data_IF_776342889416
#
_entry.id   IF_776342889416
#
_cell.length_a   1.000
_cell.length_b   1.000
_cell.length_c   1.000
_cell.angle_alpha   90.00
_cell.angle_beta   90.00
_cell.angle_gamma   90.00
#
_symmetry.space_group_name_H-M   'P 1'
#
loop_
_entity.id
_entity.type
_entity.pdbx_description
1 polymer ?
#
# COMPACT_ATOMS: atom_id res chain seq x y z
N UNK A 1 12.99 30.99 -40.10
CA UNK A 1 12.06 29.59 -40.43
C UNK A 1 10.81 29.77 -39.54
N UNK A 2 9.86 29.37 -39.96
CA UNK A 2 8.39 30.25 -39.58
C UNK A 2 7.58 28.39 -39.09
N UNK A 3 6.97 29.10 -37.83
CA UNK A 3 5.91 28.10 -37.42
C UNK A 3 5.26 27.06 -37.58
N UNK A 4 5.11 27.05 -39.50
CA UNK A 4 4.59 25.89 -40.30
C UNK A 4 5.50 24.87 -40.36
N UNK A 5 6.75 24.89 -40.15
CA UNK A 5 7.80 23.66 -40.96
C UNK A 5 7.57 22.60 -39.32
N UNK A 6 7.06 22.81 -37.74
CA UNK A 6 7.42 22.05 -36.52
C UNK A 6 6.06 21.04 -36.79
N UNK A 7 5.08 21.73 -37.23
CA UNK A 7 3.48 21.24 -37.65
C UNK A 7 3.58 19.70 -38.60
N UNK A 8 4.12 19.99 -39.89
CA UNK A 8 4.42 19.03 -40.95
C UNK A 8 5.34 17.89 -40.52
N UNK A 9 6.06 17.90 -39.32
CA UNK A 9 7.12 17.04 -39.24
C UNK A 9 7.13 16.09 -38.60
N UNK A 10 6.03 16.17 -37.91
CA UNK A 10 5.22 15.60 -36.45
C UNK A 10 3.87 14.19 -37.17
N UNK A 11 3.45 15.07 -39.09
CA UNK A 11 2.23 14.17 -39.39
C UNK A 11 3.30 12.92 -39.94
N UNK A 12 4.51 13.06 -40.32
CA UNK A 12 5.16 11.89 -41.17
C UNK A 12 6.07 11.30 -40.53
N UNK A 13 5.91 10.59 -38.98
CA UNK A 13 6.68 9.66 -38.20
C UNK A 13 5.59 8.71 -37.63
N UNK A 14 3.97 8.64 -37.96
CA UNK A 14 3.14 8.44 -37.43
C UNK A 14 3.25 6.97 -38.50
N UNK A 15 4.09 6.09 -39.00
CA UNK A 15 3.74 5.00 -40.18
C UNK A 15 3.01 3.71 -38.82
N UNK A 16 2.78 4.02 -38.20
CA UNK A 16 2.13 2.94 -37.18
C UNK A 16 0.78 3.27 -36.45
N UNK A 17 -0.18 3.16 -37.60
CA UNK A 17 -1.57 3.57 -37.60
C UNK A 17 -2.23 2.20 -37.66
N UNK A 18 -2.88 1.97 -36.69
CA UNK A 18 -3.54 0.56 -36.65
C UNK A 18 -4.99 0.19 -37.09
N UNK A 19 -5.67 -0.27 -38.03
CA UNK A 19 -6.97 -0.70 -38.47
C UNK A 19 -8.03 0.58 -37.51
N UNK A 20 -7.93 0.77 -36.34
CA UNK A 20 -9.03 1.25 -35.75
C UNK A 20 -8.64 2.99 -35.53
N UNK A 21 -7.34 3.54 -35.87
CA UNK A 21 -7.47 4.89 -36.24
C UNK A 21 -7.98 5.54 -37.85
N UNK A 22 -9.60 5.56 -37.26
CA UNK A 22 -10.60 5.94 -38.19
C UNK A 22 -10.43 7.57 -37.49
N UNK A 23 -9.81 8.21 -38.85
CA UNK A 23 -10.09 9.68 -38.81
C UNK A 23 -11.62 10.24 -38.14
N UNK A 24 -11.59 10.30 -37.08
CA UNK A 24 -12.88 11.54 -36.31
C UNK A 24 -12.71 12.83 -37.11
N UNK A 25 -13.09 12.95 -38.19
CA UNK A 25 -13.27 14.47 -38.58
C UNK A 25 -14.42 14.66 -37.14
N UNK A 26 -14.42 15.22 -36.52
CA UNK A 26 -15.56 15.87 -35.76
C UNK A 26 -14.76 16.99 -34.43
N UNK A 27 -15.84 18.00 -34.12
CA UNK A 27 -15.08 18.58 -32.42
C UNK A 27 -14.89 17.92 -31.57
N UNK A 28 -13.58 17.56 -31.28
CA UNK A 28 -13.66 16.86 -29.66
C UNK A 28 -14.44 17.30 -28.87
N UNK A 29 -15.45 17.13 -27.88
CA UNK A 29 -15.80 17.47 -26.33
C UNK A 29 -15.04 17.92 -25.71
N UNK A 30 -15.48 19.17 -25.40
CA UNK A 30 -14.55 19.37 -24.05
C UNK A 30 -13.74 18.71 -23.48
N UNK A 31 -12.96 18.74 -22.55
CA UNK A 31 -12.54 17.29 -21.74
C UNK A 31 -13.21 17.51 -20.89
N UNK A 32 -13.41 16.84 -19.90
CA UNK A 32 -14.50 16.57 -19.04
C UNK A 32 -13.85 17.58 -17.74
N UNK A 33 -14.83 18.70 -16.89
CA UNK A 33 -14.45 19.28 -16.27
C UNK A 33 -14.38 18.10 -14.78
N UNK A 34 -13.27 18.23 -14.18
CA UNK A 34 -13.10 17.79 -13.08
C UNK A 34 -14.24 18.20 -11.76
N UNK A 35 -14.97 17.87 -11.61
CA UNK A 35 -16.42 17.90 -10.95
C UNK A 35 -16.10 16.93 -9.64
N UNK A 36 -15.60 17.58 -8.40
CA UNK A 36 -15.56 16.51 -7.36
C UNK A 36 -16.86 16.06 -6.99
N UNK A 37 -17.02 14.29 -7.09
CA UNK A 37 -18.06 13.98 -6.68
C UNK A 37 -18.40 14.25 -5.21
N UNK A 38 -19.48 14.43 -4.35
CA UNK A 38 -19.54 14.47 -3.38
C UNK A 38 -18.99 13.00 -2.20
N UNK A 39 -18.55 12.91 -1.75
CA UNK A 39 -18.29 11.57 -0.87
C UNK A 39 -19.11 10.91 -0.62
N UNK A 40 -19.08 9.72 -0.32
CA UNK A 40 -19.93 8.77 0.02
C UNK A 40 -20.37 8.58 1.42
N UNK A 41 -21.58 8.57 1.87
CA UNK A 41 -21.75 8.58 3.43
C UNK A 41 -21.81 7.08 3.86
N UNK A 42 -20.89 6.69 4.44
CA UNK A 42 -20.79 5.49 5.00
C UNK A 42 -22.57 4.64 5.36
N UNK A 43 -22.75 3.78 5.49
CA UNK A 43 -23.69 3.00 5.80
C UNK A 43 -24.21 3.02 7.80
N UNK A 44 -25.21 2.47 8.24
CA UNK A 44 -25.18 2.85 9.44
C UNK A 44 -24.53 1.61 10.07
N UNK A 45 -24.25 0.43 9.16
CA UNK A 45 -23.48 -0.93 9.67
C UNK A 45 -22.30 -0.38 9.50
N UNK A 46 -21.69 -0.31 8.32
CA UNK A 46 -19.98 0.49 8.25
C UNK A 46 -19.91 1.75 9.20
N UNK A 47 -20.41 2.40 9.37
CA UNK A 47 -20.61 3.81 11.04
C UNK A 47 -20.09 2.57 12.18
N UNK A 48 -21.06 1.64 12.53
CA UNK A 48 -21.10 0.71 13.72
C UNK A 48 -19.39 0.31 13.38
N UNK A 49 -18.96 -0.68 12.71
CA UNK A 49 -18.40 -1.53 12.45
C UNK A 49 -16.84 -0.40 12.27
N UNK A 50 -16.64 1.49 12.03
CA UNK A 50 -15.90 1.99 11.99
C UNK A 50 -15.42 2.04 13.12
N UNK A 51 -16.28 2.21 14.31
CA UNK A 51 -16.28 2.74 15.69
C UNK A 51 -16.58 1.34 16.63
N UNK A 52 -16.36 0.32 16.68
CA UNK A 52 -16.13 -1.06 17.08
C UNK A 52 -15.07 -1.55 16.51
N UNK A 53 -14.67 -1.45 15.43
CA UNK A 53 -13.61 -2.15 14.83
C UNK A 53 -11.75 -1.60 15.77
N UNK A 54 -11.89 -0.66 15.96
CA UNK A 54 -10.28 0.04 16.86
C UNK A 54 -10.80 -0.77 18.44
N UNK A 55 -11.35 -0.73 18.88
CA UNK A 55 -11.84 -1.33 20.15
C UNK A 55 -11.80 -2.77 20.26
N UNK A 56 -12.15 -3.57 19.64
CA UNK A 56 -12.08 -4.88 19.39
C UNK A 56 -10.64 -5.25 18.88
N UNK A 57 -10.14 -4.58 17.88
CA UNK A 57 -8.70 -4.89 17.29
C UNK A 57 -7.56 -4.70 18.38
N UNK A 58 -8.03 -3.46 19.19
CA UNK A 58 -7.31 -3.41 20.11
C UNK A 58 -6.99 -4.30 21.44
N UNK A 59 -8.54 -4.65 22.18
CA UNK A 59 -8.71 -5.71 23.05
C UNK A 59 -8.01 -7.11 21.81
N UNK A 60 -8.32 -7.78 20.88
CA UNK A 60 -7.07 -8.78 20.70
C UNK A 60 -6.12 -8.86 20.77
N UNK A 61 -5.72 -7.82 20.15
CA UNK A 61 -4.23 -7.25 20.25
C UNK A 61 -3.13 -7.16 21.17
N UNK A 62 -4.25 -6.78 22.40
CA UNK A 62 -4.02 -6.42 24.23
C UNK A 62 -3.79 -8.75 24.32
N UNK A 63 -5.06 -8.77 24.07
CA UNK A 63 -5.52 -10.43 24.59
C UNK A 63 -4.44 -11.40 24.14
N UNK A 64 -3.75 -11.68 25.17
CA UNK A 64 -2.53 -12.67 24.70
C UNK A 64 -3.32 -14.28 24.76
N UNK A 65 -4.18 -14.20 25.13
CA UNK A 65 -4.55 -15.49 25.74
C UNK A 65 -4.77 -16.31 24.40
N UNK A 66 -5.55 -15.80 23.33
CA UNK A 66 -5.44 -16.40 21.80
C UNK A 66 -3.69 -16.98 21.46
N UNK A 67 -2.85 -15.72 22.22
CA UNK A 67 -1.57 -16.20 21.06
C UNK A 67 -0.65 -17.26 22.00
N UNK A 68 -0.83 -17.35 23.14
CA UNK A 68 -0.04 -17.99 24.17
C UNK A 68 -0.01 -19.71 23.60
N UNK A 69 -1.29 -20.21 23.22
CA UNK A 69 -1.29 -21.85 22.76
C UNK A 69 -0.25 -21.23 21.04
N UNK A 70 -0.25 -20.76 20.38
CA UNK A 70 0.58 -20.45 19.50
C UNK A 70 2.23 -20.09 19.69
N UNK A 71 2.22 -19.41 20.76
CA UNK A 71 3.93 -19.34 20.99
C UNK A 71 4.10 -20.79 21.64
N UNK A 72 3.81 -21.49 22.47
CA UNK A 72 3.91 -22.42 23.19
C UNK A 72 4.75 -23.50 21.97
N UNK A 73 3.26 -23.90 20.90
CA UNK A 73 3.75 -24.72 20.08
C UNK A 73 4.67 -24.26 19.12
N UNK A 74 5.19 -22.98 18.93
CA UNK A 74 6.35 -23.34 17.82
C UNK A 74 7.64 -23.00 18.47
N UNK A 75 7.33 -22.90 19.71
CA UNK A 75 8.95 -22.98 20.55
C UNK A 75 9.08 -24.41 20.95
N UNK A 76 7.96 -25.07 21.27
CA UNK A 76 8.33 -26.65 21.10
C UNK A 76 8.91 -27.12 19.88
N UNK A 77 8.59 -26.84 19.09
CA UNK A 77 9.07 -26.90 17.37
C UNK A 77 10.77 -26.64 17.19
N UNK A 78 10.42 -24.98 17.56
CA UNK A 78 11.89 -24.66 17.69
C UNK A 78 13.14 -25.62 18.08
N UNK A 79 12.46 -25.75 19.33
CA UNK A 79 13.17 -26.66 20.16
C UNK A 79 13.45 -28.14 19.93
N UNK A 80 12.67 -29.01 19.39
CA UNK A 80 12.88 -30.27 19.04
C UNK A 80 14.09 -30.49 18.29
N UNK A 81 14.88 -31.83 19.04
CA UNK A 81 16.02 -31.73 18.18
C UNK A 81 17.19 -30.92 18.84
N UNK A 82 16.75 -29.69 19.25
CA UNK A 82 17.65 -28.92 19.19
C UNK A 82 18.82 -29.38 20.65
N UNK A 83 20.33 -28.80 20.23
CA UNK A 83 21.24 -29.49 21.25
C UNK A 83 21.78 -27.82 21.49
N UNK A 84 21.98 -27.89 23.43
CA UNK A 84 21.98 -26.75 24.17
C UNK A 84 21.50 -25.79 24.30
N UNK A 85 21.37 -24.61 24.78
CA UNK A 85 20.52 -23.85 25.64
C UNK A 85 18.94 -23.44 24.48
N UNK A 86 17.87 -23.75 25.39
CA UNK A 86 16.96 -23.67 24.26
C UNK A 86 16.25 -22.24 23.63
N UNK A 87 15.62 -22.16 22.76
CA UNK A 87 15.34 -20.65 22.61
C UNK A 87 14.22 -20.61 23.45
N UNK A 88 14.23 -19.12 23.84
CA UNK A 88 13.02 -18.72 24.92
C UNK A 88 11.72 -17.57 24.24
N UNK A 89 11.97 -17.83 22.88
CA UNK A 89 11.49 -16.30 22.01
C UNK A 89 11.08 -16.72 20.95
N UNK A 90 9.34 -17.11 20.50
CA UNK A 90 9.27 -17.68 19.28
C UNK A 90 9.42 -16.38 18.40
N UNK A 91 8.81 -16.60 16.84
CA UNK A 91 8.95 -15.31 15.80
C UNK A 91 7.38 -14.56 16.14
N UNK A 92 6.54 -15.85 16.38
CA UNK A 92 4.82 -15.19 16.63
C UNK A 92 5.12 -13.92 17.95
N UNK A 93 5.89 -14.36 19.14
CA UNK A 93 5.61 -13.90 20.20
C UNK A 93 6.59 -12.40 19.66
N UNK A 94 7.25 -12.22 18.82
CA UNK A 94 8.09 -10.74 18.60
C UNK A 94 6.80 -10.13 17.79
N UNK A 95 6.13 -10.75 16.86
CA UNK A 95 5.13 -10.09 16.12
C UNK A 95 4.45 -9.40 16.98
N UNK A 96 3.80 -10.20 18.00
CA UNK A 96 3.06 -9.80 18.88
C UNK A 96 3.22 -8.61 19.56
N UNK A 97 4.55 -8.58 19.87
CA UNK A 97 5.14 -7.45 21.19
C UNK A 97 4.86 -6.19 19.80
N UNK A 98 5.30 -6.41 19.04
CA UNK A 98 5.79 -5.26 17.86
C UNK A 98 4.70 -4.95 17.63
N UNK A 99 3.51 -5.77 17.27
CA UNK A 99 2.58 -5.15 17.18
C UNK A 99 1.51 -4.31 18.39
N UNK A 100 1.63 -5.00 19.20
CA UNK A 100 1.56 -3.99 20.54
C UNK A 100 2.28 -2.68 20.51
N UNK A 101 3.43 -2.52 20.68
CA UNK A 101 4.73 -0.91 20.24
C UNK A 101 3.92 -0.56 19.29
N UNK A 102 3.44 -0.70 18.11
CA UNK A 102 2.58 0.29 16.84
C UNK A 102 1.31 0.62 17.45
N UNK A 103 0.30 0.12 17.86
CA UNK A 103 -0.57 0.06 18.70
C UNK A 103 -0.82 1.33 19.44
N UNK A 104 0.62 1.04 20.91
CA UNK A 104 0.52 2.39 22.10
C UNK A 104 1.55 2.99 20.98
N UNK A 105 1.74 3.29 19.88
CA UNK A 105 2.89 4.45 19.42
C UNK A 105 3.97 4.43 19.97
N UNK A 106 4.34 2.98 20.96
CA UNK A 106 5.71 3.43 21.46
C UNK A 106 6.98 2.92 21.38
N UNK A 107 7.88 2.66 22.46
CA UNK A 107 9.30 2.44 22.12
C UNK A 107 9.62 0.99 22.43
N UNK A 108 10.53 0.24 21.92
CA UNK A 108 10.60 -1.26 22.29
C UNK A 108 11.26 -1.22 23.88
N UNK A 109 11.16 -0.25 24.84
CA UNK A 109 11.59 -0.16 26.03
C UNK A 109 10.16 -0.28 26.54
N UNK A 110 9.00 0.34 26.17
CA UNK A 110 7.75 0.35 26.58
C UNK A 110 6.97 -1.03 25.85
N UNK A 111 7.05 -1.34 25.24
CA UNK A 111 6.69 -2.43 24.43
C UNK A 111 6.65 -3.92 25.54
N UNK A 112 8.33 -4.04 25.35
CA UNK A 112 9.17 -5.21 26.33
C UNK A 112 8.71 -5.20 27.39
N UNK A 113 8.07 -3.50 28.35
CA UNK A 113 8.21 -3.80 29.83
C UNK A 113 6.42 -4.34 30.07
N UNK A 114 5.91 -3.58 28.68
CA UNK A 114 4.10 -4.29 28.61
C UNK A 114 3.75 -5.70 28.43
N UNK A 115 4.75 -6.28 27.41
CA UNK A 115 5.18 -7.66 27.32
C UNK A 115 4.73 -8.66 28.78
N UNK A 116 6.16 -8.34 29.40
CA UNK A 116 6.47 -8.65 30.79
C UNK A 116 5.67 -8.88 31.53
N UNK A 117 4.74 -7.93 31.43
CA UNK A 117 3.54 -7.69 32.56
C UNK A 117 2.27 -8.49 31.98
N UNK A 118 2.60 -8.68 30.60
CA UNK A 118 1.19 -9.75 30.26
C UNK A 118 1.38 -10.99 30.67
N UNK A 119 2.88 -11.25 30.27
CA UNK A 119 3.10 -12.87 29.71
C UNK A 119 3.08 -13.62 31.28
N UNK A 120 3.65 -12.35 31.79
CA UNK A 120 3.70 -13.06 33.63
C UNK A 120 2.99 -14.13 34.08
N UNK A 121 1.57 -13.38 34.07
CA UNK A 121 0.17 -14.44 34.16
C UNK A 121 0.20 -15.55 33.49
N UNK A 122 0.95 -15.85 32.34
CA UNK A 122 0.76 -16.70 31.65
C UNK A 122 1.82 -17.76 32.33
N UNK A 123 2.80 -17.85 32.53
CA UNK A 123 3.99 -18.16 33.17
C UNK A 123 5.20 -17.99 32.22
N UNK A 124 5.03 -16.94 31.15
CA UNK A 124 6.00 -17.31 30.08
C UNK A 124 6.67 -15.46 30.64
N UNK A 125 8.07 -15.36 29.70
CA UNK A 125 9.15 -14.12 29.51
C UNK A 125 9.06 -13.78 28.69
N UNK A 126 8.72 -12.16 28.67
CA UNK A 126 9.37 -11.41 27.30
C UNK A 126 10.81 -11.10 27.55
N UNK A 127 11.34 -11.31 26.06
CA UNK A 127 12.27 -10.73 25.42
C UNK A 127 12.89 -9.14 26.01
N UNK A 128 14.29 -9.04 26.25
CA UNK A 128 14.40 -7.63 26.54
C UNK A 128 14.32 -6.78 25.43
N UNK A 129 14.33 -5.36 25.15
CA UNK A 129 14.44 -4.69 24.53
C UNK A 129 15.66 -5.23 23.15
N UNK A 130 16.70 -4.89 24.18
CA UNK A 130 17.63 -5.44 23.04
C UNK A 130 17.24 -6.44 22.27
N UNK A 131 16.75 -7.55 22.80
CA UNK A 131 16.78 -9.14 22.09
C UNK A 131 15.50 -8.67 20.89
N UNK A 132 14.10 -8.03 21.77
CA UNK A 132 13.12 -7.52 20.87
C UNK A 132 13.64 -6.80 19.73
N UNK A 133 14.05 -6.06 19.54
CA UNK A 133 15.04 -5.17 18.05
C UNK A 133 15.73 -5.94 17.81
N UNK A 134 16.56 -6.61 17.95
CA UNK A 134 17.44 -7.32 17.10
C UNK A 134 16.76 -8.34 16.35
N UNK A 135 16.03 -9.35 17.07
CA UNK A 135 14.91 -10.97 16.54
C UNK A 135 13.82 -9.81 15.73
N UNK A 136 13.16 -8.59 15.98
CA UNK A 136 12.29 -7.95 14.65
C UNK A 136 13.18 -7.15 13.90
N UNK A 137 14.28 -7.09 13.85
CA UNK A 137 15.42 -6.55 12.84
C UNK A 137 15.21 -7.70 11.66
N UNK A 138 15.71 -8.77 12.52
CA UNK A 138 16.20 -9.64 11.61
C UNK A 138 15.14 -10.51 10.94
N UNK A 139 13.76 -10.78 11.59
CA UNK A 139 12.67 -11.21 10.87
C UNK A 139 12.31 -9.61 9.61
N UNK A 140 12.12 -8.21 10.04
CA UNK A 140 11.46 -7.49 8.99
C UNK A 140 12.62 -7.40 7.75
N UNK A 141 13.85 -7.93 8.16
CA UNK A 141 15.39 -7.64 7.28
C UNK A 141 14.70 -9.01 6.25
N UNK A 142 14.41 -9.83 6.42
CA UNK A 142 14.16 -11.45 5.51
C UNK A 142 13.11 -10.83 4.48
N UNK A 143 12.35 -10.19 4.96
CA UNK A 143 10.98 -9.59 4.30
C UNK A 143 11.03 -8.65 3.11
N UNK A 144 12.61 -7.65 3.48
CA UNK A 144 12.61 -6.91 2.63
C UNK A 144 13.41 -7.06 1.37
N UNK A 145 13.08 -6.48 0.04
CA UNK A 145 14.03 -6.88 -1.17
C UNK A 145 14.25 -5.14 -1.77
N UNK A 146 15.91 -4.70 -1.41
CA UNK A 146 16.32 -3.70 -1.82
C UNK A 146 16.80 -3.41 -3.23
N UNK A 147 16.20 -2.36 -3.65
CA UNK A 147 16.48 -1.94 -5.12
C UNK A 147 17.15 -0.81 -5.61
N UNK A 148 18.06 0.06 -5.39
CA UNK A 148 18.69 1.36 -5.64
C UNK A 148 17.95 2.24 -4.91
N UNK A 149 17.49 1.97 -3.27
CA UNK A 149 17.13 2.29 -2.15
C UNK A 149 15.54 2.74 -2.21
N UNK A 150 14.75 1.73 -3.40
CA UNK A 150 13.33 1.52 -3.05
C UNK A 150 13.66 -0.06 -2.16
N UNK A 151 12.63 -0.38 -1.44
CA UNK A 151 12.22 -1.23 -0.18
C UNK A 151 11.27 -1.83 -0.80
N UNK A 152 11.05 -2.90 -1.45
CA UNK A 152 9.60 -3.60 -2.07
C UNK A 152 9.35 -4.77 -1.29
N UNK A 153 8.20 -4.47 -0.26
CA UNK A 153 7.79 -5.66 0.80
C UNK A 153 6.28 -6.65 0.50
N UNK A 154 6.39 -7.73 0.31
CA UNK A 154 5.24 -8.51 0.06
C UNK A 154 4.36 -8.95 1.50
N UNK A 155 3.05 -8.18 1.23
CA UNK A 155 2.30 -8.66 2.22
C UNK A 155 1.91 -9.70 2.89
N UNK A 156 1.55 -10.31 3.59
CA UNK A 156 0.93 -11.60 3.89
C UNK A 156 -0.06 -11.57 3.91
N UNK A 157 -0.66 -11.37 2.21
CA UNK A 157 -2.09 -11.54 2.01
C UNK A 157 -2.72 -12.80 1.59
N UNK A 158 -3.63 -13.26 2.11
CA UNK A 158 -4.42 -14.58 1.82
C UNK A 158 -4.12 -14.63 0.36
N UNK A 159 -3.84 -15.38 -0.17
CA UNK A 159 -4.10 -15.88 -2.10
C UNK A 159 -5.69 -16.62 -1.91
N UNK A 160 -6.16 -15.73 -2.95
CA UNK A 160 -7.83 -15.91 -3.32
C UNK A 160 -7.95 -16.54 -4.50
N UNK A 161 -8.76 -17.60 -5.14
CA UNK A 161 -8.11 -18.12 -6.53
C UNK A 161 -8.74 -17.30 -7.45
N UNK A 162 -9.95 -16.00 -6.89
CA UNK A 162 -10.71 -14.90 -7.65
C UNK A 162 -9.53 -13.29 -8.00
N UNK A 163 -9.84 -12.90 -9.18
CA UNK A 163 -8.99 -12.17 -9.44
C UNK A 163 -9.32 -10.58 -8.35
N UNK A 164 -8.40 -10.38 -7.71
CA UNK A 164 -8.08 -8.94 -6.71
C UNK A 164 -8.33 -7.71 -7.99
N UNK A 165 -9.80 -6.84 -7.76
CA UNK A 165 -9.63 -5.52 -8.09
C UNK A 165 -8.49 -4.78 -7.13
N UNK A 166 -7.41 -3.89 -7.91
CA UNK A 166 -6.36 -3.46 -7.09
C UNK A 166 -6.32 -2.06 -7.16
N UNK A 167 -6.14 -1.18 -5.83
CA UNK A 167 -5.34 0.29 -6.35
C UNK A 167 -4.27 0.52 -5.93
N UNK A 168 -3.54 1.30 -6.30
CA UNK A 168 -2.59 2.06 -6.19
C UNK A 168 -2.42 3.43 -6.42
N UNK A 169 -1.80 3.68 -4.48
CA UNK A 169 -1.38 5.12 -4.49
C UNK A 169 0.17 5.20 -3.47
N UNK A 170 -0.36 6.46 -3.23
CA UNK A 170 1.55 6.52 -2.41
C UNK A 170 0.57 7.87 -1.40
N UNK A 171 1.75 7.94 -0.03
CA UNK A 171 1.72 8.99 1.01
C UNK A 171 2.96 8.81 1.39
N UNK A 172 2.46 10.39 2.04
CA UNK A 172 4.23 10.94 2.57
C UNK A 172 3.99 10.38 3.86
N UNK A 173 5.25 10.19 5.23
CA UNK A 173 4.92 9.72 6.50
C UNK A 173 6.88 10.97 6.81
N UNK A 174 6.43 11.46 7.64
CA UNK A 174 7.28 12.48 8.72
C UNK A 174 8.18 11.64 9.35
N UNK A 175 9.33 12.29 8.95
CA UNK A 175 10.58 11.52 9.83
C UNK A 175 10.95 12.79 11.00
N UNK A 176 10.63 12.11 12.08
CA UNK A 176 10.50 13.08 13.41
C UNK A 176 12.11 13.18 13.99
N UNK A 177 13.18 12.85 13.80
CA UNK A 177 14.73 12.48 14.49
C UNK A 177 15.17 13.32 13.14
N UNK A 178 16.38 13.95 13.43
CA UNK A 178 17.54 14.46 12.85
C UNK A 178 18.22 13.54 12.76
N UNK A 179 18.28 12.25 11.60
CA UNK A 179 19.41 11.54 11.72
C UNK A 179 20.71 12.21 11.30
N UNK A 180 21.93 11.59 11.25
CA UNK A 180 23.56 11.78 10.67
C UNK A 180 22.79 11.50 8.49
N UNK A 181 22.71 10.07 8.80
CA UNK A 181 22.45 9.69 7.32
C UNK A 181 21.45 10.54 6.70
N UNK A 182 20.91 11.62 7.02
CA UNK A 182 19.71 12.62 6.22
C UNK A 182 20.48 13.79 5.98
N UNK A 183 21.87 14.05 6.86
CA UNK A 183 22.36 14.81 6.58
C UNK A 183 23.19 14.60 5.04
N UNK A 184 24.07 13.24 5.21
CA UNK A 184 24.22 12.87 4.50
C UNK A 184 23.81 12.61 2.80
N UNK A 185 22.67 12.25 3.35
CA UNK A 185 21.99 11.72 1.99
C UNK A 185 21.48 13.11 1.07
N UNK A 186 20.92 14.24 1.95
CA UNK A 186 20.05 15.35 1.56
C UNK A 186 20.20 17.09 1.95
N UNK A 187 21.48 16.87 2.47
CA UNK A 187 22.13 18.04 2.67
C UNK A 187 21.70 19.06 2.98
N UNK A 188 20.41 18.42 3.88
CA UNK A 188 19.48 18.99 4.67
C UNK A 188 20.06 20.01 6.18
N UNK A 189 20.46 21.26 6.20
CA UNK A 189 20.08 21.15 7.69
C UNK A 189 19.31 21.45 8.39
N UNK A 190 18.88 21.77 9.67
CA UNK A 190 18.21 20.91 10.85
C UNK A 190 16.76 21.65 10.46
N UNK A 191 16.32 22.20 9.87
CA UNK A 191 15.03 22.97 9.64
C UNK A 191 14.02 22.59 8.59
N UNK A 192 14.37 21.63 8.01
CA UNK A 192 13.89 19.99 6.93
C UNK A 192 13.32 19.41 7.30
N UNK A 193 12.45 19.34 7.92
CA UNK A 193 11.49 17.78 8.24
C UNK A 193 11.83 16.72 6.83
N UNK A 194 12.52 15.90 6.89
CA UNK A 194 12.72 14.70 5.84
C UNK A 194 11.20 13.82 5.71
N UNK A 195 11.13 13.38 4.70
CA UNK A 195 9.44 11.67 4.88
C UNK A 195 10.08 11.13 3.94
N UNK A 196 9.19 10.06 3.93
CA UNK A 196 9.45 8.84 3.41
C UNK A 196 8.20 8.83 2.56
N UNK A 197 7.90 8.41 1.43
CA UNK A 197 6.98 7.35 0.71
C UNK A 197 6.31 6.10 1.13
N UNK A 198 5.22 5.81 1.17
CA UNK A 198 5.30 4.82 1.44
C UNK A 198 4.03 4.58 0.16
N UNK A 199 4.29 3.59 -1.08
CA UNK A 199 3.44 3.70 -1.88
C UNK A 199 2.94 2.07 -1.54
N UNK A 200 1.43 2.16 -2.07
CA UNK A 200 0.76 0.62 -1.62
C UNK A 200 -0.32 0.03 -2.48
N UNK A 201 0.24 -1.58 -2.87
CA UNK A 201 -1.37 -1.95 -3.44
C UNK A 201 -2.13 -2.48 -2.75
N UNK A 202 -3.27 -1.88 -2.78
CA UNK A 202 -3.74 -2.71 -2.19
C UNK A 202 -5.56 -3.36 -2.93
N UNK A 203 -5.96 -4.62 -2.15
CA UNK A 203 -7.42 -4.61 -2.88
C UNK A 203 -8.49 -4.07 -2.60
N UNK A 204 -9.19 -3.30 -3.08
CA UNK A 204 -10.23 -2.19 -3.51
C UNK A 204 -11.73 -2.80 -2.71
N UNK A 205 -11.70 -3.94 -2.82
CA UNK A 205 -13.10 -4.35 -2.26
C UNK A 205 -12.76 -4.81 -0.79
N UNK A 206 -11.69 -5.25 -0.36
CA UNK A 206 -11.44 -5.58 1.53
C UNK A 206 -10.47 -4.54 2.10
N UNK A 207 -10.05 -3.67 1.03
CA UNK A 207 -9.11 -2.90 1.76
C UNK A 207 -7.87 -3.21 2.46
N UNK A 208 -7.61 -4.56 2.27
CA UNK A 208 -6.18 -5.59 2.46
C UNK A 208 -4.92 -5.55 1.48
N UNK A 209 -3.42 -4.52 1.96
CA UNK A 209 -2.38 -4.38 1.64
C UNK A 209 -1.71 -5.65 1.32
N UNK A 210 -1.61 -5.69 -0.52
CA UNK A 210 -1.39 -7.17 -0.95
C UNK A 210 0.59 -7.03 -1.25
N UNK A 211 1.07 -5.32 -1.39
CA UNK A 211 2.22 -5.19 -1.84
C UNK A 211 2.73 -3.52 -1.37
N UNK A 212 3.77 -3.32 -0.81
CA UNK A 212 3.81 -2.15 -0.86
C UNK A 212 5.68 -1.46 -0.96
N UNK A 213 5.60 -0.48 -1.15
CA UNK A 213 7.36 -0.25 -1.23
C UNK A 213 7.58 0.94 -0.38
N UNK A 214 8.41 1.25 0.20
CA UNK A 214 9.24 2.63 0.45
C UNK A 214 10.11 2.56 -0.70
N UNK A 215 10.03 4.47 -0.43
CA UNK A 215 10.82 5.16 -1.15
C UNK A 215 11.19 6.64 -0.88
N UNK A 216 12.04 7.17 -0.95
CA UNK A 216 12.60 8.59 -0.56
C UNK A 216 11.66 9.33 -1.30
N UNK A 217 11.55 10.99 -0.91
CA UNK A 217 10.67 11.96 -1.20
C UNK A 217 10.42 11.78 -2.82
N UNK A 218 11.77 11.77 -3.38
CA UNK A 218 12.15 12.22 -4.93
C UNK A 218 11.97 11.55 -5.61
N UNK A 219 11.90 10.03 -5.35
CA UNK A 219 10.71 8.81 -5.83
C UNK A 219 9.55 9.58 -6.82
N UNK A 220 9.53 9.12 -8.10
CA UNK A 220 8.10 9.15 -8.81
C UNK A 220 7.08 8.27 -8.32
N UNK A 221 5.80 8.37 -8.62
CA UNK A 221 4.74 7.10 -8.63
C UNK A 221 4.59 6.43 -9.31
N UNK A 222 4.72 6.56 -10.43
CA UNK A 222 4.14 5.87 -11.65
C UNK A 222 5.03 4.82 -11.57
N UNK A 223 7.07 4.75 -11.98
CA UNK A 223 7.71 3.95 -11.83
C UNK A 223 7.18 2.76 -10.81
N UNK A 224 6.53 3.11 -9.42
CA UNK A 224 6.70 1.91 -8.29
C UNK A 224 5.33 0.73 -8.93
N UNK A 225 4.16 0.89 -10.09
CA UNK A 225 2.94 0.65 -10.27
C UNK A 225 4.10 -0.73 -10.45
N UNK A 226 4.63 -1.02 -11.71
CA UNK A 226 4.90 -2.17 -12.30
C UNK A 226 5.84 -3.18 -11.29
N UNK A 227 6.65 -2.88 -10.13
CA UNK A 227 7.40 -3.43 -9.46
C UNK A 227 6.35 -4.26 -8.21
N UNK A 228 5.55 -3.17 -7.71
CA UNK A 228 4.72 -3.83 -6.52
C UNK A 228 3.34 -4.98 -7.39
N UNK A 229 3.20 -4.54 -8.51
CA UNK A 229 2.09 -5.48 -9.87
C UNK A 229 2.83 -7.11 -9.73
N UNK A 230 4.20 -6.99 -9.99
CA UNK A 230 5.01 -7.74 -10.12
C UNK A 230 5.13 -8.82 -8.61
N UNK A 231 5.34 -7.78 -8.16
CA UNK A 231 5.25 -8.24 -6.53
C UNK A 231 4.23 -9.10 -5.85
N UNK A 232 3.45 -8.65 -6.30
CA UNK A 232 1.98 -9.56 -6.40
C UNK A 232 1.65 -10.45 -6.90
N UNK A 233 2.46 -10.22 -8.49
CA UNK A 233 1.83 -11.76 -9.19
C UNK A 233 2.68 -12.76 -8.76
N UNK A 234 4.01 -12.23 -7.98
CA UNK A 234 5.18 -13.14 -7.99
C UNK A 234 4.67 -14.58 -6.68
N UNK A 235 3.61 -13.52 -5.36
CA UNK A 235 3.19 -13.81 -4.51
C UNK A 235 2.10 -14.68 -4.71
N UNK A 236 1.53 -14.65 -5.61
CA UNK A 236 0.34 -16.14 -6.22
C UNK A 236 -0.82 -15.60 -6.75
N UNK A 237 -1.01 -13.86 -6.21
CA UNK A 237 -2.10 -13.03 -6.53
C UNK A 237 -2.56 -12.75 -7.89
N UNK A 238 -3.93 -13.31 -8.47
CA UNK A 238 -4.41 -12.83 -9.73
C UNK A 238 -4.70 -11.48 -9.83
N UNK A 239 -4.64 -10.80 -10.80
CA UNK A 239 -4.49 -9.19 -10.72
C UNK A 239 -6.22 -8.53 -11.97
N UNK A 240 -7.04 -8.67 -11.23
CA UNK A 240 -8.11 -7.93 -12.21
C UNK A 240 -8.16 -6.11 -12.38
N UNK A 241 -9.15 -5.97 -12.10
CA UNK A 241 -8.85 -4.22 -12.43
C UNK A 241 -7.74 -3.83 -11.76
N UNK A 242 -7.07 -2.86 -12.27
CA UNK A 242 -6.13 -2.21 -11.41
C UNK A 242 -6.55 -0.17 -11.75
N UNK A 243 -6.75 0.02 -10.51
CA UNK A 243 -7.12 1.61 -10.12
C UNK A 243 -5.91 2.34 -9.58
N UNK A 244 -5.70 3.39 -10.62
CA UNK A 244 -4.73 3.98 -9.71
C UNK A 244 -5.17 5.84 -10.33
N UNK A 245 -4.41 6.94 -9.75
CA UNK A 245 -4.65 8.16 -10.10
C UNK A 245 -3.52 9.10 -11.57
N UNK A 246 -4.05 9.99 -11.75
CA UNK A 246 -3.25 10.12 -13.35
C UNK A 246 -2.22 9.79 -12.98
N UNK A 247 -1.31 10.03 -11.61
CA UNK A 247 0.38 10.12 -12.24
C UNK A 247 0.64 8.89 -12.53
N UNK A 248 -0.23 7.99 -12.50
CA UNK A 248 0.16 6.52 -13.23
C UNK A 248 0.29 6.35 -14.49
N UNK A 249 -0.51 7.34 -15.11
CA UNK A 249 -0.78 7.16 -16.50
C UNK A 249 0.09 6.99 -17.43
N UNK A 250 1.39 6.28 -17.33
CA UNK A 250 2.14 6.14 -18.23
C UNK A 250 1.76 5.20 -19.62
N UNK A 251 2.78 5.24 -21.06
CA UNK A 251 2.63 3.70 -21.47
C UNK A 251 2.95 3.25 -20.95
N UNK A 252 3.86 2.96 -20.63
CA UNK A 252 4.67 2.09 -19.74
C UNK A 252 3.84 0.91 -18.98
N UNK A 253 3.21 1.99 -18.12
CA UNK A 253 2.17 0.80 -17.29
C UNK A 253 1.09 0.55 -18.01
N UNK A 254 0.20 1.27 -19.06
CA UNK A 254 -0.66 0.57 -19.75
C UNK A 254 -0.47 -0.78 -20.47
N UNK A 255 0.69 -0.63 -21.08
CA UNK A 255 1.41 -1.47 -21.69
C UNK A 255 1.76 -2.87 -20.78
N UNK A 256 2.37 -2.61 -19.36
CA UNK A 256 2.28 -3.60 -18.83
C UNK A 256 0.94 -3.97 -18.05
N UNK A 257 -0.09 -3.27 -17.93
CA UNK A 257 -1.47 -3.93 -17.36
C UNK A 257 -2.31 -4.37 -18.16
N UNK A 258 -2.34 -3.97 -19.05
CA UNK A 258 -3.16 -4.27 -20.68
C UNK A 258 -2.41 -5.18 -21.31
N UNK A 259 -1.43 -5.32 -21.78
CA UNK A 259 -0.34 -6.16 -22.61
C UNK A 259 0.16 -6.96 -22.20
N UNK A 260 0.67 -7.13 -20.82
CA UNK A 260 1.58 -8.18 -19.92
C UNK A 260 0.72 -9.25 -19.14
N UNK A 261 -0.30 -8.46 -18.29
CA UNK A 261 -1.18 -8.91 -17.06
C UNK A 261 -2.20 -9.31 -17.84
N UNK A 262 -2.68 -8.70 -19.25
CA UNK A 262 -4.34 -9.14 -19.73
C UNK A 262 -5.20 -8.98 -18.79
N UNK A 263 -5.10 -7.26 -18.20
CA UNK A 263 -6.25 -7.06 -17.23
C UNK A 263 -6.79 -5.73 -17.55
N UNK A 264 -7.79 -4.87 -17.24
CA UNK A 264 -7.86 -3.61 -17.23
C UNK A 264 -7.56 -2.39 -16.15
N UNK A 265 -7.07 -1.52 -16.69
CA UNK A 265 -6.47 -0.19 -16.41
C UNK A 265 -7.26 0.87 -16.54
N UNK A 266 -7.40 1.35 -14.71
CA UNK A 266 -8.82 2.84 -14.91
C UNK A 266 -7.78 3.72 -14.01
N UNK A 267 -7.59 4.95 -14.85
CA UNK A 267 -6.58 5.69 -14.49
C UNK A 267 -7.33 7.00 -14.91
N UNK A 268 -7.57 8.64 -14.00
CA UNK A 268 -8.04 10.26 -14.75
C UNK A 268 -6.56 9.79 -15.16
N UNK A 269 -6.92 10.84 -16.52
CA UNK A 269 -6.04 11.97 -17.37
C UNK A 269 -6.10 13.44 -16.71
N UNK A 270 -5.12 14.32 -17.19
CA UNK A 270 -5.40 15.47 -17.28
C UNK A 270 -6.37 16.18 -17.97
N UNK A 271 -7.01 17.14 -17.75
CA UNK A 271 -7.88 17.82 -18.37
C UNK A 271 -7.62 18.29 -19.90
N UNK A 272 -6.34 18.49 -20.18
CA UNK A 272 -5.87 18.71 -21.38
C UNK A 272 -5.43 17.94 -22.17
N UNK A 273 -5.72 16.15 -21.79
CA UNK A 273 -4.87 15.25 -23.07
C UNK A 273 -5.83 15.24 -23.75
N UNK A 274 -5.09 15.06 -24.70
CA UNK A 274 -5.50 14.70 -26.37
C UNK A 274 -5.64 13.20 -26.86
N UNK A 275 -6.78 12.77 -27.21
CA UNK A 275 -6.84 11.44 -27.74
C UNK A 275 -5.52 10.82 -28.68
N UNK A 276 -4.59 10.46 -28.24
CA UNK A 276 -3.60 10.35 -28.78
C UNK A 276 -2.85 8.88 -28.48
N UNK A 277 -2.48 8.08 -28.84
CA UNK A 277 -1.64 6.70 -28.53
C UNK A 277 -0.46 7.01 -27.18
N UNK A 278 0.22 7.90 -27.57
CA UNK A 278 1.28 8.20 -26.33
C UNK A 278 2.43 7.42 -26.05
N UNK A 279 2.41 6.50 -27.17
CA UNK A 279 3.60 5.21 -27.41
C UNK A 279 2.85 4.48 -27.15
N UNK A 280 1.53 4.16 -26.43
CA UNK A 280 0.80 2.49 -26.37
C UNK A 280 -0.69 2.72 -26.59
N UNK A 281 -0.91 1.47 -27.53
CA UNK A 281 -2.25 1.49 -27.88
C UNK A 281 -3.09 1.80 -26.67
N UNK A 282 -3.55 0.87 -25.68
CA UNK A 282 -4.15 0.43 -24.27
C UNK A 282 -3.96 2.32 -24.25
N UNK A 283 -3.32 2.82 -23.85
CA UNK A 283 -3.34 4.17 -23.01
C UNK A 283 -3.90 5.42 -24.02
N UNK A 284 -3.70 5.01 -25.57
CA UNK A 284 -4.30 5.45 -26.71
C UNK A 284 -6.19 5.50 -26.59
N UNK A 285 -6.76 4.32 -26.41
CA UNK A 285 -8.04 3.55 -26.10
C UNK A 285 -8.73 4.37 -24.66
N UNK A 286 -7.41 4.17 -23.97
CA UNK A 286 -8.53 4.78 -22.63
C UNK A 286 -8.10 6.30 -22.54
N UNK A 287 -7.35 7.03 -23.58
CA UNK A 287 -7.84 8.30 -23.38
C UNK A 287 -8.56 9.26 -24.60
N UNK A 288 -8.78 7.85 -25.81
CA UNK A 288 -10.10 8.44 -26.53
C UNK A 288 -11.38 8.09 -25.62
N UNK A 289 -11.55 7.20 -24.83
CA UNK A 289 -12.64 7.14 -23.99
C UNK A 289 -13.04 8.14 -23.26
N UNK A 290 -11.79 8.75 -22.17
CA UNK A 290 -11.41 9.62 -21.42
C UNK A 290 -11.88 11.09 -22.25
N UNK A 291 -12.12 11.15 -23.47
CA UNK A 291 -12.46 12.13 -24.26
C UNK A 291 -13.62 12.59 -24.70
N UNK A 292 -14.51 11.16 -24.98
CA UNK A 292 -15.78 11.39 -25.49
C UNK A 292 -16.61 11.52 -24.69
N UNK A 293 -16.90 11.50 -22.95
CA UNK A 293 -17.85 11.63 -22.28
C UNK A 293 -17.96 12.39 -21.23
N UNK A 294 -18.62 12.99 -20.53
CA UNK A 294 -18.36 13.98 -19.22
C UNK A 294 -17.78 13.07 -18.08
N UNK A 295 -16.81 13.70 -17.33
CA UNK A 295 -16.58 13.13 -16.42
C UNK A 295 -17.14 12.12 -15.31
N UNK A 296 -18.67 12.47 -14.70
CA UNK A 296 -19.73 11.87 -14.09
C UNK A 296 -19.75 10.63 -14.81
N UNK A 297 -20.09 10.70 -15.95
CA UNK A 297 -20.10 9.69 -16.63
C UNK A 297 -19.32 8.63 -17.07
N UNK A 298 -17.89 8.77 -17.18
CA UNK A 298 -16.48 8.50 -16.89
C UNK A 298 -16.58 7.53 -15.86
N UNK A 299 -16.84 8.15 -14.91
CA UNK A 299 -16.12 7.54 -13.34
C UNK A 299 -17.67 6.26 -13.76
N UNK A 300 -18.71 6.43 -13.55
CA UNK A 300 -19.90 5.45 -13.21
C UNK A 300 -19.12 4.29 -14.46
N UNK A 301 -19.44 4.66 -15.55
CA UNK A 301 -18.38 4.01 -16.70
C UNK A 301 -17.38 3.00 -16.57
N UNK A 302 -16.61 3.66 -16.01
CA UNK A 302 -14.87 2.88 -15.52
C UNK A 302 -15.00 2.59 -14.28
N UNK A 303 -15.50 2.52 -13.59
CA UNK A 303 -15.84 2.10 -11.92
C UNK A 303 -14.56 3.24 -11.10
N UNK A 304 -13.90 4.20 -11.92
CA UNK A 304 -13.18 4.42 -11.34
C UNK A 304 -13.34 5.06 -9.65
N UNK A 305 -14.48 5.07 -9.46
CA UNK A 305 -15.05 5.80 -7.97
C UNK A 305 -14.34 4.60 -6.80
N UNK A 306 -13.97 3.27 -7.05
CA UNK A 306 -13.42 2.22 -6.20
C UNK A 306 -12.20 2.64 -6.19
N UNK A 307 -11.50 3.36 -6.67
CA UNK A 307 -9.56 4.33 -6.57
C UNK A 307 -9.81 4.44 -5.02
N UNK A 308 -10.97 5.48 -4.81
CA UNK A 308 -11.49 6.29 -3.08
C UNK A 308 -10.91 5.08 -1.90
N UNK A 309 -11.27 4.19 -2.13
CA UNK A 309 -10.91 3.41 -0.76
C UNK A 309 -9.35 2.92 -0.60
N UNK A 310 -8.43 3.05 -1.57
CA UNK A 310 -7.08 3.29 -1.68
C UNK A 310 -6.56 4.30 -0.96
N UNK A 311 -7.47 5.49 -0.72
CA UNK A 311 -6.77 6.85 -0.44
C UNK A 311 -7.22 6.51 1.11
N UNK A 312 -8.69 6.14 1.57
CA UNK A 312 -9.20 6.01 2.53
C UNK A 312 -8.27 4.82 3.62
N UNK A 313 -7.67 4.20 2.77
CA UNK A 313 -6.27 3.30 3.66
C UNK A 313 -5.53 4.09 4.51
N UNK A 314 -4.64 5.32 3.62
CA UNK A 314 -3.83 6.11 4.05
C UNK A 314 -3.97 6.86 5.60
N UNK A 315 -5.53 7.33 5.09
CA UNK A 315 -6.36 8.22 6.20
C UNK A 315 -6.26 7.51 7.52
N UNK A 316 -6.64 6.27 7.38
CA UNK A 316 -7.28 5.02 8.34
C UNK A 316 -4.99 4.66 8.94
N UNK A 317 -4.56 4.24 8.51
CA UNK A 317 -3.02 4.01 8.79
C UNK A 317 -2.26 5.17 9.68
N UNK A 318 -2.62 6.09 8.84
CA UNK A 318 -1.78 7.80 10.25
C UNK A 318 -3.04 8.18 11.00
N UNK A 319 -4.13 8.13 11.06
CA UNK A 319 -5.08 7.92 12.22
C UNK A 319 -5.12 7.03 13.44
N UNK A 320 -4.83 6.06 12.73
CA UNK A 320 -4.76 4.33 13.49
C UNK A 320 -2.97 4.61 14.68
N UNK A 321 -2.00 4.82 13.62
CA UNK A 321 -0.33 4.39 14.08
C UNK A 321 0.47 5.55 14.01
N UNK A 322 -0.50 6.97 13.53
CA UNK A 322 0.85 8.35 13.37
C UNK A 322 0.89 7.99 11.89
N UNK A 323 1.20 9.53 11.68
CA UNK A 323 2.19 9.79 10.85
C UNK A 323 3.65 10.18 10.32
N UNK A 324 4.06 9.99 11.86
CA UNK A 324 5.48 10.19 12.18
C UNK A 324 6.40 9.21 12.60
N UNK A 325 7.52 9.14 12.01
CA UNK A 325 8.28 8.11 11.97
C UNK A 325 9.78 8.21 12.92
N UNK A 326 9.66 7.31 13.98
CA UNK A 326 10.99 7.91 14.93
C UNK A 326 11.87 6.79 14.18
N UNK A 327 12.89 7.22 13.89
CA UNK A 327 14.12 6.23 13.11
C UNK A 327 15.60 6.75 13.32
N UNK A 328 16.83 6.08 13.45
CA UNK A 328 18.08 6.84 13.00
C UNK A 328 18.73 6.45 11.86
N UNK A 329 17.77 5.23 11.42
CA UNK A 329 18.62 4.74 9.95
C UNK A 329 17.62 4.69 9.29
N UNK A 330 17.78 4.67 7.76
CA UNK A 330 16.70 4.70 6.62
C UNK A 330 16.09 3.54 6.60
N UNK A 331 16.92 2.38 7.08
CA UNK A 331 16.32 0.36 7.45
C UNK A 331 15.26 0.78 8.33
N UNK A 332 15.75 1.50 9.57
CA UNK A 332 14.87 1.68 10.52
C UNK A 332 13.48 2.40 10.69
N UNK A 333 13.67 2.85 9.52
CA UNK A 333 12.26 3.89 9.23
C UNK A 333 11.16 2.55 8.30
N UNK A 334 12.06 2.08 7.51
CA UNK A 334 11.32 0.92 6.39
C UNK A 334 10.89 -0.09 7.38
N UNK A 335 11.41 -0.66 8.36
CA UNK A 335 10.74 -1.42 9.15
C UNK A 335 9.61 -1.12 10.34
N UNK A 336 10.11 -0.05 10.24
CA UNK A 336 8.53 0.71 11.18
C UNK A 336 7.08 0.65 10.20
N UNK A 337 7.81 1.69 9.07
CA UNK A 337 6.54 1.75 7.95
C UNK A 337 6.07 0.12 7.86
N UNK A 338 6.64 -0.73 7.78
CA UNK A 338 6.45 -2.32 7.40
C UNK A 338 5.60 -2.92 8.72
N UNK A 339 5.67 -2.43 9.71
CA UNK A 339 5.05 -3.14 10.91
C UNK A 339 3.28 -2.21 11.33
N UNK A 340 3.63 -1.00 10.54
CA UNK A 340 2.43 -0.24 10.63
C UNK A 340 1.10 -0.67 9.31
N UNK A 341 1.81 -0.59 8.41
CA UNK A 341 1.44 -1.85 7.24
C UNK A 341 0.43 -3.15 7.95
N UNK A 342 1.99 -4.06 7.98
CA UNK A 342 0.66 -5.11 8.57
C UNK A 342 -0.12 -5.47 9.42
N UNK A 343 0.25 -4.36 10.53
CA UNK A 343 -1.05 -3.72 11.57
C UNK A 343 -1.91 -3.60 11.26
N UNK A 344 -1.83 -3.14 10.40
CA UNK A 344 -3.02 -2.15 9.85
C UNK A 344 -3.79 -3.16 8.89
N UNK A 345 -3.13 -4.29 8.15
CA UNK A 345 -3.91 -5.30 7.19
C UNK A 345 -4.40 -6.15 8.40
N UNK A 346 -4.04 -6.47 9.58
CA UNK A 346 -4.83 -7.32 10.36
C UNK A 346 -5.95 -6.64 10.94
N UNK A 347 -5.85 -5.39 11.25
CA UNK A 347 -7.06 -4.55 11.66
C UNK A 347 -8.34 -4.40 10.43
N UNK A 348 -8.18 -4.90 9.35
CA UNK A 348 -8.74 -4.90 8.19
C UNK A 348 -9.37 -6.12 8.09
N UNK A 349 -8.67 -7.18 8.16
CA UNK A 349 -9.37 -8.32 8.59
C UNK A 349 -10.38 -8.21 9.56
N UNK A 350 -9.81 -8.12 10.99
CA UNK A 350 -11.33 -7.67 11.56
C UNK A 350 -12.18 -6.92 11.61
N UNK A 351 -11.93 -5.67 10.84
CA UNK A 351 -12.93 -5.21 10.14
C UNK A 351 -13.86 -5.38 10.04
N UNK A 352 -13.62 -6.53 8.76
CA UNK A 352 -14.32 -7.84 7.60
C UNK A 352 -15.33 -8.26 8.26
N UNK A 353 -14.88 -9.10 9.21
CA UNK A 353 -15.18 -10.17 10.27
C UNK A 353 -16.42 -9.53 11.07
N UNK A 354 -16.05 -8.48 11.45
CA UNK A 354 -17.50 -7.33 12.02
C UNK A 354 -18.60 -6.97 11.33
N UNK A 355 -17.94 -6.54 10.07
CA UNK A 355 -18.84 -6.43 9.19
C UNK A 355 -20.20 -7.34 8.58
N UNK A 356 -19.45 -8.67 8.63
CA UNK A 356 -20.00 -9.88 8.26
C UNK A 356 -20.87 -10.15 8.98
N UNK A 357 -20.29 -10.03 10.58
CA UNK A 357 -21.16 -11.07 11.74
C UNK A 357 -22.02 -9.60 11.77
N UNK A 358 -22.33 -8.03 11.72
CA UNK A 358 -23.71 -7.58 11.47
C UNK A 358 -24.70 -8.14 10.76
N UNK A 359 -24.40 -8.15 9.58
CA UNK A 359 -24.79 -8.56 8.24
C UNK A 359 -25.78 -10.14 8.71
N UNK A 360 -25.47 -11.25 9.28
CA UNK A 360 -25.46 -12.38 9.31
C UNK A 360 -26.81 -12.12 10.62
N UNK A 361 -27.10 -11.03 11.64
CA UNK A 361 -27.68 -11.08 12.91
C UNK A 361 -28.76 -9.53 12.11
N UNK A 362 -29.12 -9.43 11.22
CA UNK A 362 -29.88 -8.60 10.18
C UNK A 362 -30.92 -8.90 9.39
#
# INVERSE_FOLDING_TARGET
MTRRNKAQRNLKTDARMTPYDVKVKGTFAEPPKKEKLPPRKPTSEEQRANNLAPVEFSRESASVGNWIPLFRKELAEMNSGKVGRPYSFCDSMIIWIISLQTLIKGTYRTAAGLAAAILEDHGMKAPSYSRLFERSAEMLDRMLSENGGTYIIRAGSNIIDSPRNVGIDSSGFNLSNTCLWRKEKWGTGPKRRGWLKLHVLSDVDTGEVIAFAVTDKNTGDSPLMIPLLDAAVAAGHRIGIVYADGAYSSAENFDHVCGRLGTRFVTSFKVNTKPVNGGSRYRGEATRLWCSMPYAEWVEKSGYGRRWKSECGFSDVKRLFGESIHAFTMKGAVRKLLMKTETFSRYKEQRAILLSGCLASS
#
